data_IF_162563870403
#
_entry.id   IF_162563870403
#
_cell.length_a   1.000
_cell.length_b   1.000
_cell.length_c   1.000
_cell.angle_alpha   90.00
_cell.angle_beta   90.00
_cell.angle_gamma   90.00
#
_symmetry.space_group_name_H-M   'P 1'
#
loop_
_entity.id
_entity.type
_entity.pdbx_description
1 polymer ?
#
# COMPACT_ATOMS: atom_id res chain seq x y z
N UNK A 1 4.83 -8.09 12.67
CA UNK A 1 4.45 -7.05 11.94
C UNK A 1 4.68 -5.34 12.63
N UNK A 2 3.47 -4.98 13.50
CA UNK A 2 3.32 -3.98 14.34
C UNK A 2 5.14 -3.33 15.10
N UNK A 3 5.73 -4.24 15.41
CA UNK A 3 7.24 -4.71 16.27
C UNK A 3 8.48 -3.71 15.02
N UNK A 4 8.18 -4.54 13.98
CA UNK A 4 9.32 -4.53 13.16
C UNK A 4 8.79 -3.34 12.01
N UNK A 5 7.88 -2.97 12.34
CA UNK A 5 7.63 -1.22 11.40
C UNK A 5 8.38 -0.18 12.53
N UNK A 6 7.80 -0.34 13.59
CA UNK A 6 8.27 0.68 14.54
C UNK A 6 9.60 0.58 14.96
N UNK A 7 10.26 -1.06 14.81
CA UNK A 7 11.87 -0.67 14.81
C UNK A 7 12.48 0.18 13.87
N UNK A 8 11.53 -0.52 12.29
CA UNK A 8 11.90 0.49 10.75
C UNK A 8 11.75 2.15 11.58
N UNK A 9 10.88 2.68 11.94
CA UNK A 9 11.09 4.18 12.37
C UNK A 9 11.84 4.44 13.22
N UNK A 10 12.06 3.94 14.55
CA UNK A 10 13.25 4.26 15.24
C UNK A 10 14.34 4.07 14.33
N UNK A 11 14.63 2.85 13.79
CA UNK A 11 16.10 2.63 12.64
C UNK A 11 16.48 4.37 11.70
N UNK A 12 14.83 4.61 11.17
CA UNK A 12 15.17 5.82 10.32
C UNK A 12 15.41 7.17 11.20
N UNK A 13 14.63 7.04 12.49
CA UNK A 13 14.73 8.25 13.34
C UNK A 13 16.17 8.28 14.01
N UNK A 14 16.83 7.32 13.94
CA UNK A 14 17.98 7.05 15.18
C UNK A 14 19.68 7.30 13.52
N UNK A 15 19.12 7.33 12.33
CA UNK A 15 19.71 7.64 11.19
C UNK A 15 20.02 9.20 10.97
N UNK A 16 18.96 9.83 11.24
CA UNK A 16 18.95 11.48 11.41
C UNK A 16 20.06 12.09 11.64
N UNK A 17 20.66 12.07 12.94
CA UNK A 17 21.83 12.32 13.49
C UNK A 17 22.71 11.77 12.75
N UNK A 18 23.38 10.86 11.93
CA UNK A 18 24.43 10.66 10.88
C UNK A 18 24.54 10.75 9.32
N UNK A 19 23.28 11.60 9.64
CA UNK A 19 23.14 11.67 7.69
C UNK A 19 24.05 12.91 7.19
N UNK A 20 24.24 12.60 6.23
CA UNK A 20 25.08 13.66 5.67
C UNK A 20 24.21 14.94 5.30
N UNK A 21 24.59 15.99 5.67
CA UNK A 21 24.17 17.41 5.23
C UNK A 21 23.60 17.51 3.80
N UNK A 22 22.48 17.46 3.58
CA UNK A 22 21.66 17.47 2.49
C UNK A 22 22.46 18.83 2.15
N UNK A 23 22.77 19.48 1.03
CA UNK A 23 22.71 20.50 0.23
C UNK A 23 22.16 20.76 -0.86
N UNK A 24 20.81 20.63 -0.79
CA UNK A 24 20.09 20.96 -1.59
C UNK A 24 20.27 22.14 -2.71
N UNK A 25 20.24 21.68 -4.36
CA UNK A 25 20.47 23.00 -5.24
C UNK A 25 19.35 23.41 -5.29
N UNK A 26 18.47 24.35 -5.14
CA UNK A 26 17.24 25.01 -5.77
C UNK A 26 17.32 25.30 -6.99
N UNK A 27 16.01 25.61 -7.49
CA UNK A 27 16.10 26.07 -9.23
C UNK A 27 16.62 27.44 -9.10
N UNK A 28 17.28 27.81 -8.26
CA UNK A 28 18.29 29.54 -8.75
C UNK A 28 19.34 28.93 -8.26
N UNK A 29 19.87 27.69 -7.73
CA UNK A 29 21.01 27.65 -7.66
C UNK A 29 21.64 27.84 -6.03
N UNK A 30 20.71 27.91 -5.26
CA UNK A 30 21.02 28.08 -3.83
C UNK A 30 21.02 27.25 -3.38
N UNK A 31 22.31 26.84 -2.61
CA UNK A 31 22.39 25.98 -1.28
C UNK A 31 21.53 25.51 0.16
N UNK A 32 20.78 25.15 0.44
CA UNK A 32 19.79 25.27 1.89
C UNK A 32 20.27 23.87 2.19
N UNK A 33 20.47 23.64 4.04
CA UNK A 33 20.26 22.78 4.62
C UNK A 33 19.14 22.31 4.90
N UNK A 34 18.71 21.03 4.95
CA UNK A 34 17.21 20.74 5.08
C UNK A 34 16.95 21.26 6.91
N UNK A 35 15.98 21.94 7.37
CA UNK A 35 15.69 21.66 8.77
C UNK A 35 15.35 20.12 8.94
N UNK A 36 15.73 20.16 10.16
CA UNK A 36 15.53 18.66 11.20
C UNK A 36 14.02 18.77 11.08
N UNK A 37 13.34 19.55 11.51
CA UNK A 37 11.38 19.35 11.48
C UNK A 37 11.16 18.49 10.17
N UNK A 38 11.88 19.03 8.87
CA UNK A 38 10.91 18.18 7.86
C UNK A 38 11.94 16.53 7.44
N UNK A 39 12.70 15.88 8.20
CA UNK A 39 13.13 15.11 8.40
C UNK A 39 12.16 14.16 9.47
N UNK A 40 11.88 15.13 10.45
CA UNK A 40 11.23 14.01 12.12
C UNK A 40 9.69 13.92 11.83
N UNK A 41 9.19 15.35 10.78
CA UNK A 41 7.93 15.28 11.01
C UNK A 41 6.99 13.54 10.05
N UNK A 42 7.57 13.60 9.08
CA UNK A 42 7.24 11.84 8.26
C UNK A 42 7.22 10.82 9.23
N UNK A 43 8.17 10.62 10.21
CA UNK A 43 8.39 9.54 10.66
C UNK A 43 7.46 9.59 12.27
N UNK A 44 7.25 10.75 12.30
CA UNK A 44 5.53 11.32 13.44
C UNK A 44 4.62 11.06 12.94
N UNK A 45 4.89 11.29 11.66
CA UNK A 45 2.99 11.42 11.10
C UNK A 45 2.74 9.46 10.87
N UNK A 46 3.82 9.04 10.66
CA UNK A 46 3.73 7.57 10.06
C UNK A 46 3.42 7.13 11.39
N UNK A 47 4.52 7.39 12.64
CA UNK A 47 4.23 6.46 13.55
C UNK A 47 2.42 7.10 14.29
N UNK A 48 1.71 8.32 14.56
CA UNK A 48 0.78 8.39 14.94
C UNK A 48 -0.20 7.50 14.07
N UNK A 49 -0.19 7.51 12.77
CA UNK A 49 -0.81 6.89 11.85
C UNK A 49 -1.14 5.38 11.94
N UNK A 50 0.21 4.89 12.86
CA UNK A 50 0.19 3.61 13.12
C UNK A 50 -0.67 3.17 14.44
N UNK A 51 -0.39 4.29 15.31
CA UNK A 51 -1.07 4.01 16.60
C UNK A 51 -2.64 4.16 16.58
N UNK A 52 -2.72 5.26 15.62
CA UNK A 52 -4.24 5.78 15.21
C UNK A 52 -4.67 4.24 14.57
N UNK A 53 -4.42 3.33 13.83
CA UNK A 53 -5.32 2.61 12.88
C UNK A 53 -5.12 1.44 14.57
N UNK A 54 -3.75 1.21 15.41
CA UNK A 54 -3.73 0.25 16.43
C UNK A 54 -5.08 0.62 17.53
N UNK A 55 -4.85 1.58 17.90
CA UNK A 55 -6.34 2.24 18.58
C UNK A 55 -7.54 2.06 17.83
N UNK A 56 -7.79 1.81 16.33
CA UNK A 56 -9.22 1.98 16.38
C UNK A 56 -9.40 0.25 16.10
N UNK A 57 -8.83 -0.21 15.77
CA UNK A 57 -8.88 -1.54 15.56
C UNK A 57 -9.06 -2.38 16.96
N UNK A 58 -8.45 -1.57 18.15
CA UNK A 58 -8.44 -2.38 19.62
C UNK A 58 -9.89 -1.55 20.33
N UNK A 59 -10.25 -0.87 20.01
CA UNK A 59 -11.76 -0.32 20.39
C UNK A 59 -12.62 -1.24 19.49
N UNK A 60 -12.83 -1.78 18.46
CA UNK A 60 -13.57 -2.67 18.10
C UNK A 60 -13.85 -3.88 18.87
N UNK A 61 -14.93 -4.55 19.43
CA UNK A 61 -14.71 -5.72 19.72
C UNK A 61 -14.99 -6.40 18.48
N UNK A 62 -14.12 -8.14 18.42
CA UNK A 62 -13.37 -8.59 17.77
C UNK A 62 -14.69 -9.35 16.78
N UNK A 63 -15.81 -9.61 17.10
CA UNK A 63 -17.02 -10.02 16.53
C UNK A 63 -18.07 -8.73 15.96
N UNK A 64 -17.20 -7.91 15.90
CA UNK A 64 -18.20 -6.23 15.18
C UNK A 64 -17.20 -5.62 14.29
N UNK A 65 -15.49 -6.05 14.19
CA UNK A 65 -14.69 -5.73 13.07
C UNK A 65 -15.01 -6.09 11.63
N UNK A 66 -15.75 -7.27 11.28
CA UNK A 66 -16.08 -7.12 10.00
C UNK A 66 -17.77 -6.53 9.71
N UNK A 67 -18.17 -6.01 11.06
CA UNK A 67 -19.41 -4.82 10.21
C UNK A 67 -18.84 -3.31 10.08
N UNK A 68 -17.80 -3.32 10.93
CA UNK A 68 -17.27 -1.95 10.97
C UNK A 68 -16.21 -2.13 9.52
N UNK A 69 -15.47 -3.20 9.02
CA UNK A 69 -15.18 -2.99 8.00
C UNK A 69 -16.09 -2.63 6.36
N UNK A 70 -17.16 -3.59 6.72
CA UNK A 70 -18.24 -3.31 5.53
C UNK A 70 -19.11 -1.66 5.96
N UNK A 71 -18.84 -1.36 6.76
CA UNK A 71 -19.36 0.55 7.05
C UNK A 71 -18.08 0.97 6.29
N UNK A 72 -17.11 0.95 6.50
CA UNK A 72 -16.06 1.71 6.28
C UNK A 72 -16.16 1.37 5.13
N UNK A 73 -16.04 0.37 4.13
CA UNK A 73 -16.24 -0.06 2.63
C UNK A 73 -17.53 0.97 1.90
N UNK A 74 -18.43 1.06 2.81
CA UNK A 74 -19.70 1.91 2.23
C UNK A 74 -19.40 3.10 2.03
N UNK A 75 -19.18 3.73 3.21
CA UNK A 75 -18.34 5.36 3.48
C UNK A 75 -17.61 5.78 2.28
N UNK A 76 -16.65 4.11 1.87
CA UNK A 76 -15.49 4.73 0.41
C UNK A 76 -16.48 4.68 -0.36
N UNK A 77 -17.11 3.57 -0.76
CA UNK A 77 -18.03 3.52 -1.56
C UNK A 77 -19.00 4.78 -2.27
N UNK A 78 -19.17 6.08 -0.95
CA UNK A 78 -19.58 7.21 -1.75
C UNK A 78 -18.71 8.22 -1.06
N UNK A 79 -17.87 8.29 -0.92
CA UNK A 79 -16.77 9.30 -0.64
C UNK A 79 -15.77 9.43 -1.85
N UNK A 80 -15.38 7.86 -2.22
CA UNK A 80 -14.51 8.35 -3.22
C UNK A 80 -15.42 8.91 -5.07
N UNK A 81 -16.29 8.36 -5.19
CA UNK A 81 -16.97 8.85 -6.55
C UNK A 81 -17.42 10.51 -6.14
N UNK A 82 -17.60 10.78 -5.16
CA UNK A 82 -17.69 12.24 -4.98
C UNK A 82 -16.43 13.49 -4.83
N UNK A 83 -15.39 12.21 -4.42
CA UNK A 83 -14.47 13.32 -4.28
C UNK A 83 -13.68 12.93 -5.84
N UNK A 84 -14.01 11.90 -6.76
CA UNK A 84 -13.58 12.09 -7.97
C UNK A 84 -14.28 12.81 -9.05
N UNK A 85 -15.55 13.30 -8.45
CA UNK A 85 -16.17 14.24 -9.39
C UNK A 85 -16.03 15.03 -9.17
N UNK A 86 -15.42 15.98 -8.38
CA UNK A 86 -14.98 16.50 -7.67
C UNK A 86 -13.61 17.37 -8.27
N UNK A 87 -12.64 16.18 -7.88
CA UNK A 87 -11.21 16.76 -8.73
C UNK A 87 -11.94 17.15 -10.27
N UNK A 88 -12.37 16.15 -10.84
CA UNK A 88 -13.17 15.92 -12.06
C UNK A 88 -13.15 17.67 -12.70
N UNK A 89 -14.43 18.01 -11.62
CA UNK A 89 -14.74 19.18 -12.47
C UNK A 89 -13.79 20.52 -11.76
N UNK A 90 -12.74 20.60 -11.02
CA UNK A 90 -11.67 21.03 -10.53
C UNK A 90 -10.99 21.45 -12.17
N UNK A 91 -10.34 20.96 -12.33
CA UNK A 91 -9.73 20.65 -13.60
C UNK A 91 -8.37 19.41 -12.96
N UNK A 92 -8.38 18.85 -12.17
CA UNK A 92 -7.25 17.95 -11.37
C UNK A 92 -7.30 16.92 -12.09
N UNK A 93 -6.85 17.00 -13.28
CA UNK A 93 -7.25 15.94 -14.22
C UNK A 93 -5.94 15.73 -15.44
N UNK A 94 -4.98 14.33 -15.41
CA UNK A 94 -3.96 14.07 -16.17
C UNK A 94 -4.48 13.36 -17.79
N UNK A 95 -4.92 13.66 -18.41
CA UNK A 95 -5.35 13.32 -19.70
C UNK A 95 -7.13 12.88 -19.57
N UNK A 96 -7.35 11.84 -19.34
CA UNK A 96 -8.74 11.26 -18.66
C UNK A 96 -8.48 10.44 -17.18
N UNK A 97 -7.35 10.92 -16.84
CA UNK A 97 -7.34 10.02 -15.31
C UNK A 97 -7.72 11.19 -14.12
N UNK A 98 -8.39 10.58 -13.38
CA UNK A 98 -8.66 11.87 -12.25
C UNK A 98 -7.74 11.94 -11.00
N UNK A 99 -7.29 12.40 -10.54
CA UNK A 99 -6.42 12.60 -9.42
C UNK A 99 -7.46 12.43 -8.30
N UNK A 100 -7.72 11.74 -7.35
CA UNK A 100 -8.23 11.61 -6.29
C UNK A 100 -7.02 12.39 -4.73
N UNK A 101 -7.82 12.92 -3.67
CA UNK A 101 -7.43 13.56 -2.33
C UNK A 101 -6.80 13.03 -1.82
N UNK A 102 -7.54 11.12 -1.81
CA UNK A 102 -6.88 10.47 -1.00
C UNK A 102 -5.65 9.56 -1.72
N UNK A 103 -4.85 9.73 -2.21
CA UNK A 103 -3.60 9.28 -2.36
C UNK A 103 -3.55 9.61 -4.02
N UNK A 104 -4.01 10.54 -4.58
CA UNK A 104 -3.91 10.86 -5.95
C UNK A 104 -3.88 9.48 -6.98
N UNK A 105 -4.16 9.94 -8.10
CA UNK A 105 -4.31 8.93 -9.21
C UNK A 105 -3.45 7.55 -9.06
N UNK A 106 -2.49 7.46 -8.70
CA UNK A 106 -1.37 6.02 -8.59
C UNK A 106 -1.35 6.06 -7.12
N UNK A 107 -1.83 5.88 -6.39
CA UNK A 107 -2.15 4.69 -4.72
C UNK A 107 -3.43 4.55 -4.28
N UNK A 108 -4.08 5.60 -4.61
CA UNK A 108 -5.37 5.46 -4.35
C UNK A 108 -6.29 4.01 -4.61
N UNK A 109 -6.34 3.60 -5.52
CA UNK A 109 -5.98 2.12 -5.67
C UNK A 109 -6.08 1.07 -4.61
N UNK A 110 -5.15 1.22 -3.34
CA UNK A 110 -4.90 0.47 -2.50
C UNK A 110 -6.13 0.56 -1.50
N UNK A 111 -6.67 1.63 -1.59
CA UNK A 111 -7.78 1.60 -0.48
C UNK A 111 -9.11 1.21 -1.34
N UNK A 112 -9.28 1.49 -2.71
CA UNK A 112 -10.26 0.88 -3.52
C UNK A 112 -10.26 -0.60 -3.63
N UNK A 113 -9.18 -1.88 -3.51
CA UNK A 113 -9.20 -3.04 -3.52
C UNK A 113 -9.29 -3.41 -2.23
N UNK A 114 -9.08 -2.94 -1.22
CA UNK A 114 -8.99 -3.21 0.40
C UNK A 114 -10.72 -2.89 0.50
N UNK A 115 -10.95 -2.09 -0.03
CA UNK A 115 -12.98 -1.76 0.29
C UNK A 115 -13.58 -2.85 -0.42
N UNK A 116 -13.17 -2.83 -1.90
CA UNK A 116 -13.64 -3.97 -3.00
C UNK A 116 -13.76 -5.30 -2.19
N UNK A 117 -12.57 -5.79 -1.69
CA UNK A 117 -12.62 -6.82 -0.99
C UNK A 117 -13.65 -7.47 -0.21
N UNK A 118 -13.82 -6.50 0.61
CA UNK A 118 -15.05 -6.36 2.08
C UNK A 118 -16.09 -6.56 1.20
N UNK A 119 -16.38 -5.50 -0.19
CA UNK A 119 -17.62 -5.70 -0.51
C UNK A 119 -18.13 -6.95 -1.02
N UNK A 120 -16.90 -7.34 -1.74
CA UNK A 120 -17.40 -8.63 -2.67
C UNK A 120 -17.49 -9.66 -1.58
N UNK A 121 -16.85 -9.67 -0.36
CA UNK A 121 -17.04 -10.80 0.87
C UNK A 121 -18.47 -10.84 1.57
N UNK A 122 -18.72 -9.56 1.36
CA UNK A 122 -20.54 -9.13 1.50
C UNK A 122 -21.26 -9.79 1.18
N UNK A 123 -20.75 -9.66 -0.25
CA UNK A 123 -21.68 -10.03 -1.83
C UNK A 123 -21.83 -11.90 -1.45
N UNK A 124 -20.96 -12.31 -1.50
CA UNK A 124 -20.61 -14.01 -1.22
C UNK A 124 -21.18 -14.37 -0.15
N UNK A 125 -21.46 -13.94 1.29
CA UNK A 125 -21.83 -13.87 2.10
C UNK A 125 -23.37 -13.95 2.66
N UNK A 126 -23.86 -12.93 1.34
CA UNK A 126 -25.58 -12.52 1.21
C UNK A 126 -25.55 -11.99 2.47
N UNK A 127 -24.14 -11.16 3.22
CA UNK A 127 -24.95 -9.76 3.88
C UNK A 127 -24.88 -8.28 3.29
N UNK A 128 -26.21 -7.83 3.03
CA UNK A 128 -26.67 -6.51 2.20
C UNK A 128 -25.89 -6.57 0.98
N UNK A 129 -26.55 -7.80 0.28
CA UNK A 129 -26.26 -7.96 -1.16
C UNK A 129 -26.57 -7.08 -1.91
N UNK A 130 -27.35 -6.43 -1.92
CA UNK A 130 -27.99 -5.11 -3.11
C UNK A 130 -26.60 -3.81 -2.71
N UNK A 131 -26.70 -3.37 -1.48
CA UNK A 131 -26.03 -2.50 -0.70
C UNK A 131 -24.14 -2.48 -1.12
N UNK A 132 -24.05 -4.16 -0.82
CA UNK A 132 -22.95 -4.68 -1.48
C UNK A 132 -22.46 -4.84 -2.87
N UNK A 133 -22.87 -5.06 -3.55
CA UNK A 133 -22.93 -4.55 -5.00
C UNK A 133 -22.69 -3.71 -5.31
N UNK A 134 -23.37 -2.60 -5.54
CA UNK A 134 -23.31 -1.32 -5.57
C UNK A 134 -22.41 -0.49 -5.35
N UNK A 135 -21.24 -0.98 -3.82
CA UNK A 135 -20.34 -0.81 -3.33
C UNK A 135 -19.22 -0.98 -4.32
N UNK A 136 -18.95 -2.13 -4.79
CA UNK A 136 -18.50 -3.39 -5.47
C UNK A 136 -18.13 -2.46 -6.72
N UNK A 137 -19.59 -2.26 -7.20
CA UNK A 137 -19.60 -1.41 -8.68
C UNK A 137 -18.91 -0.07 -8.47
N UNK A 138 -19.02 0.36 -7.59
CA UNK A 138 -18.40 2.00 -7.18
C UNK A 138 -16.86 1.80 -7.23
N UNK A 139 -16.68 1.15 -6.22
CA UNK A 139 -14.83 0.82 -6.29
C UNK A 139 -14.67 0.86 -7.59
N UNK A 140 -14.72 -0.49 -8.46
CA UNK A 140 -14.47 -1.42 -9.55
C UNK A 140 -14.45 0.49 -10.45
N UNK A 141 -15.39 1.27 -10.54
CA UNK A 141 -15.59 3.19 -11.39
C UNK A 141 -14.88 3.35 -10.60
N UNK A 142 -14.40 4.08 -9.63
CA UNK A 142 -13.50 4.39 -9.00
C UNK A 142 -11.50 3.94 -9.77
N UNK A 143 -12.01 2.87 -9.54
CA UNK A 143 -10.38 2.14 -10.01
C UNK A 143 -10.00 2.63 -11.46
N UNK A 144 -11.05 1.92 -12.11
CA UNK A 144 -11.34 2.49 -13.77
C UNK A 144 -10.86 4.05 -14.15
N UNK A 145 -11.63 4.70 -13.10
CA UNK A 145 -11.43 6.44 -13.19
C UNK A 145 -9.69 6.85 -12.77
N UNK A 146 -9.14 6.37 -11.99
CA UNK A 146 -8.18 6.30 -11.63
C UNK A 146 -7.31 6.31 -12.48
N UNK A 147 -6.99 5.15 -13.61
CA UNK A 147 -5.97 4.95 -14.97
C UNK A 147 -4.48 4.63 -14.11
N UNK A 148 -4.90 3.87 -12.68
CA UNK A 148 -3.47 3.37 -11.88
C UNK A 148 -2.92 2.06 -12.76
N UNK A 149 -1.66 2.39 -13.41
CA UNK A 149 -1.44 0.99 -13.42
C UNK A 149 -0.96 -0.42 -12.63
N UNK A 150 -0.64 0.21 -11.66
CA UNK A 150 -0.43 -0.92 -10.36
C UNK A 150 -2.10 -0.87 -9.85
N UNK A 151 -2.79 0.07 -10.23
CA UNK A 151 -4.57 -0.45 -9.52
C UNK A 151 -4.80 -1.91 -10.22
N UNK A 152 -4.46 -1.78 -11.90
CA UNK A 152 -4.73 -2.52 -12.88
C UNK A 152 -4.25 -4.03 -12.50
N UNK A 153 -2.70 -3.57 -11.95
CA UNK A 153 -1.90 -4.99 -11.56
C UNK A 153 -2.74 -5.68 -10.30
N UNK A 154 -3.21 -4.63 -9.26
CA UNK A 154 -3.60 -5.36 -8.09
C UNK A 154 -4.84 -5.79 -7.89
N UNK A 155 -5.66 -5.38 -8.99
CA UNK A 155 -6.93 -5.59 -9.61
C UNK A 155 -7.08 -7.06 -10.01
N UNK A 156 -6.30 -7.50 -10.69
CA UNK A 156 -5.62 -8.38 -11.68
C UNK A 156 -5.27 -9.44 -10.84
N UNK A 157 -3.99 -9.45 -9.39
CA UNK A 157 -4.03 -10.13 -8.70
C UNK A 157 -4.73 -10.58 -7.44
N UNK A 158 -5.67 -9.80 -7.32
CA UNK A 158 -6.92 -10.11 -6.25
C UNK A 158 -7.96 -10.80 -7.67
N UNK A 159 -8.46 -10.77 -8.50
CA UNK A 159 -9.22 -11.60 -9.09
C UNK A 159 -8.48 -12.96 -9.18
N UNK A 160 -7.49 -13.03 -9.58
CA UNK A 160 -7.00 -14.28 -9.94
C UNK A 160 -6.98 -14.73 -8.30
N UNK A 161 -6.45 -14.34 -7.15
CA UNK A 161 -6.43 -14.64 -5.83
C UNK A 161 -8.42 -15.16 -5.28
N UNK A 162 -9.07 -14.56 -6.19
CA UNK A 162 -10.24 -14.97 -6.09
C UNK A 162 -10.64 -15.76 -6.59
N UNK A 163 -10.26 -16.19 -8.12
CA UNK A 163 -10.21 -17.72 -8.61
C UNK A 163 -9.92 -18.91 -8.16
N UNK A 164 -9.03 -18.73 -7.77
CA UNK A 164 -7.90 -19.75 -6.77
C UNK A 164 -8.25 -20.27 -5.15
N UNK A 165 -8.56 -19.49 -4.34
CA UNK A 165 -8.94 -19.11 -3.08
C UNK A 165 -10.49 -18.88 -2.53
N UNK A 166 -11.78 -18.66 -3.95
CA UNK A 166 -12.82 -18.50 -3.60
C UNK A 166 -13.29 -19.81 -2.97
N UNK A 167 -14.40 -19.25 -2.19
CA UNK A 167 -15.27 -20.74 -1.53
C UNK A 167 -15.69 -21.88 -2.90
N UNK A 168 -16.35 -21.10 -3.56
CA UNK A 168 -16.59 -21.11 -5.03
C UNK A 168 -15.97 -22.55 -5.80
N UNK A 169 -14.46 -21.92 -5.64
CA UNK A 169 -14.00 -22.46 -6.75
C UNK A 169 -13.18 -24.02 -6.08
N UNK A 170 -13.40 -24.33 -4.80
CA UNK A 170 -12.98 -25.26 -3.95
C UNK A 170 -13.82 -26.62 -4.48
N UNK A 171 -15.26 -26.47 -5.24
CA UNK A 171 -16.11 -27.33 -5.30
C UNK A 171 -15.81 -27.48 -6.50
N UNK A 172 -15.18 -27.05 -7.65
CA UNK A 172 -15.10 -27.03 -8.90
C UNK A 172 -14.29 -28.34 -9.38
N UNK A 173 -14.48 -28.71 -10.56
CA UNK A 173 -13.56 -29.59 -11.11
C UNK A 173 -12.59 -29.26 -11.45
N UNK A 174 -11.24 -30.30 -11.54
CA UNK A 174 -9.72 -29.57 -12.19
C UNK A 174 -10.07 -28.69 -13.66
N UNK A 175 -10.64 -29.00 -14.31
CA UNK A 175 -10.30 -28.82 -15.71
C UNK A 175 -11.36 -27.09 -15.70
N UNK A 176 -12.21 -27.10 -14.75
CA UNK A 176 -13.23 -25.81 -14.82
C UNK A 176 -12.26 -24.73 -14.07
N UNK A 177 -11.15 -25.13 -12.83
CA UNK A 177 -10.10 -24.06 -12.47
C UNK A 177 -9.28 -23.79 -12.99
N UNK A 178 -8.51 -24.99 -13.86
CA UNK A 178 -7.43 -24.22 -14.90
C UNK A 178 -8.62 -23.54 -15.92
N UNK A 179 -9.99 -23.70 -16.67
CA UNK A 179 -10.51 -22.40 -17.71
C UNK A 179 -10.59 -21.29 -16.75
N UNK A 180 -11.06 -20.92 -15.62
CA UNK A 180 -11.51 -19.88 -14.81
C UNK A 180 -10.06 -19.14 -14.54
N UNK A 181 -8.80 -20.04 -14.23
CA UNK A 181 -7.44 -19.03 -13.66
C UNK A 181 -7.05 -18.81 -15.37
N UNK A 182 -7.28 -19.36 -16.35
CA UNK A 182 -6.47 -18.84 -17.95
C UNK A 182 -7.45 -17.59 -17.99
N UNK A 183 -8.94 -17.74 -17.84
CA UNK A 183 -9.24 -16.20 -18.28
C UNK A 183 -9.23 -15.38 -17.36
N UNK A 184 -9.16 -15.65 -16.23
CA UNK A 184 -8.31 -14.67 -15.07
C UNK A 184 -7.08 -13.79 -15.37
N UNK A 185 -6.47 -14.67 -16.14
CA UNK A 185 -4.71 -14.30 -16.45
C UNK A 185 -4.88 -13.79 -17.80
N UNK A 186 -6.07 -14.37 -18.55
CA UNK A 186 -5.91 -13.59 -20.01
C UNK A 186 -6.77 -11.92 -19.81
N UNK A 187 -7.66 -12.19 -19.13
CA UNK A 187 -8.22 -10.74 -18.95
C UNK A 187 -7.31 -9.94 -17.88
N UNK A 188 -6.19 -10.06 -17.18
CA UNK A 188 -5.52 -9.33 -16.67
C UNK A 188 -4.32 -9.02 -17.38
N UNK A 189 -4.08 -10.06 -18.20
CA UNK A 189 -3.17 -9.39 -19.52
C UNK A 189 -3.28 -8.54 -20.39
N UNK A 190 -4.24 -8.72 -20.78
CA UNK A 190 -5.56 -7.47 -21.62
C UNK A 190 -5.88 -5.85 -20.80
N UNK A 191 -5.82 -5.91 -19.86
CA UNK A 191 -5.80 -4.89 -18.61
C UNK A 191 -4.42 -4.61 -18.99
N UNK A 192 -3.74 -4.96 -18.57
CA UNK A 192 -2.26 -4.49 -18.19
C UNK A 192 -1.67 -4.11 -19.62
N UNK A 193 -2.22 -4.78 -21.02
CA UNK A 193 -1.37 -4.45 -22.39
C UNK A 193 -2.56 -2.97 -22.91
N UNK A 194 -3.69 -3.19 -22.52
CA UNK A 194 -4.60 -1.95 -22.66
C UNK A 194 -3.84 -0.89 -21.64
N UNK A 195 -4.12 -0.71 -20.92
CA UNK A 195 -3.16 0.31 -20.10
C UNK A 195 -1.72 0.72 -20.41
N UNK A 196 -0.60 -0.09 -21.14
CA UNK A 196 0.02 0.33 -21.52
C UNK A 196 0.13 0.68 -22.65
N UNK A 197 -0.51 0.02 -23.63
CA UNK A 197 -0.98 1.14 -25.09
C UNK A 197 -1.21 2.48 -25.14
N UNK A 198 -2.32 2.61 -23.91
CA UNK A 198 -3.12 4.08 -24.02
C UNK A 198 -1.63 4.92 -23.75
N UNK A 199 -0.93 4.42 -22.92
CA UNK A 199 -0.19 5.12 -22.06
C UNK A 199 1.59 5.33 -22.75
N UNK A 200 1.75 5.39 -23.72
CA UNK A 200 3.18 5.67 -24.49
C UNK A 200 4.39 4.33 -24.66
N UNK A 201 3.60 3.34 -24.11
CA UNK A 201 4.45 1.73 -24.68
C UNK A 201 5.43 1.53 -23.32
N UNK A 202 5.66 2.66 -22.44
CA UNK A 202 6.47 1.99 -20.74
C UNK A 202 5.96 1.80 -19.90
N UNK A 203 6.21 0.61 -19.31
CA UNK A 203 6.09 0.32 -18.31
C UNK A 203 6.58 0.85 -16.67
N UNK A 204 7.97 1.52 -17.20
CA UNK A 204 8.39 2.35 -16.16
C UNK A 204 8.54 3.90 -16.53
N UNK A 205 8.40 4.80 -16.23
CA UNK A 205 8.52 6.11 -16.46
C UNK A 205 10.36 6.11 -16.62
N UNK A 206 11.17 6.92 -17.62
CA UNK A 206 12.12 7.25 -17.69
C UNK A 206 12.92 8.18 -16.32
N UNK A 207 11.97 9.01 -15.45
CA UNK A 207 12.39 9.35 -14.39
C UNK A 207 12.36 8.74 -13.31
N UNK A 208 11.61 7.86 -13.05
CA UNK A 208 11.69 6.63 -12.11
C UNK A 208 12.86 5.86 -12.36
N UNK A 209 13.34 5.34 -13.37
CA UNK A 209 14.45 4.52 -13.71
C UNK A 209 15.82 5.48 -13.54
N UNK A 210 15.59 6.61 -13.66
CA UNK A 210 16.94 7.00 -13.35
C UNK A 210 17.14 7.12 -11.66
N UNK A 211 15.74 7.31 -10.76
CA UNK A 211 15.59 7.90 -9.69
C UNK A 211 16.38 6.58 -9.08
N UNK A 212 15.35 5.32 -9.89
CA UNK A 212 15.93 3.88 -9.07
C UNK A 212 17.57 3.43 -9.34
N UNK A 213 17.95 3.62 -10.44
CA UNK A 213 19.33 3.61 -10.73
C UNK A 213 20.25 4.52 -9.76
N UNK A 214 19.93 5.50 -9.40
CA UNK A 214 20.83 6.73 -8.50
C UNK A 214 20.85 6.22 -7.00
N UNK A 215 19.92 5.77 -6.59
CA UNK A 215 19.66 4.30 -5.31
C UNK A 215 20.35 3.50 -5.42
N UNK A 216 20.67 3.06 -6.75
CA UNK A 216 21.89 1.42 -6.47
C UNK A 216 23.01 2.21 -6.81
N UNK A 217 23.61 3.52 -7.43
CA UNK A 217 24.94 3.55 -7.06
C UNK A 217 25.41 3.87 -6.07
N UNK A 218 24.52 5.30 -5.29
CA UNK A 218 24.57 5.53 -3.52
C UNK A 218 24.93 4.18 -2.78
N UNK A 219 23.92 3.55 -2.50
CA UNK A 219 24.31 2.05 -2.11
C UNK A 219 25.71 1.37 -1.90
N UNK A 220 25.75 0.86 -3.56
CA UNK A 220 27.52 0.53 -3.87
C UNK A 220 28.66 1.58 -3.71
N UNK A 221 28.45 2.86 -3.57
CA UNK A 221 29.47 3.55 -3.41
C UNK A 221 30.01 3.63 -1.79
N UNK A 222 29.77 2.88 -1.04
CA UNK A 222 30.01 2.82 0.23
C UNK A 222 30.06 1.75 1.13
N UNK A 223 30.61 0.61 1.82
CA UNK A 223 30.13 0.09 2.69
C UNK A 223 29.07 0.60 4.00
N UNK A 224 29.04 1.31 3.94
CA UNK A 224 28.46 2.15 5.35
C UNK A 224 27.09 2.40 4.79
N UNK A 225 26.87 2.76 3.34
CA UNK A 225 26.07 3.37 2.67
C UNK A 225 24.98 1.71 2.66
N UNK A 226 25.53 0.93 1.85
CA UNK A 226 25.16 -0.62 2.15
C UNK A 226 24.14 -0.62 3.44
N UNK A 227 25.45 -0.90 4.60
CA UNK A 227 24.74 -1.64 5.99
C UNK A 227 23.72 -0.17 5.92
N UNK A 228 24.06 1.06 6.31
CA UNK A 228 23.40 1.50 7.00
C UNK A 228 22.61 2.83 5.94
N UNK A 229 22.80 3.05 5.26
CA UNK A 229 22.04 3.84 4.00
C UNK A 229 22.79 5.30 4.56
N UNK A 230 22.44 6.52 3.50
CA UNK A 230 22.68 7.30 3.74
C UNK A 230 22.33 8.41 4.64
N UNK A 231 20.70 7.72 5.52
CA UNK A 231 20.19 8.56 6.65
C UNK A 231 18.94 8.91 5.85
N UNK A 232 17.61 8.98 6.86
CA UNK A 232 16.57 9.05 5.88
C UNK A 232 15.88 10.00 5.79
N UNK A 233 15.44 10.62 4.44
CA UNK A 233 15.01 11.88 3.85
C UNK A 233 16.17 12.64 2.90
N UNK A 234 17.74 11.60 2.93
CA UNK A 234 18.81 12.18 2.33
C UNK A 234 18.79 12.56 1.09
N UNK A 235 18.50 11.55 0.47
CA UNK A 235 18.50 11.43 -1.03
C UNK A 235 16.71 11.62 -1.27
N UNK A 236 16.17 11.59 -0.93
CA UNK A 236 14.48 12.01 -0.90
C UNK A 236 13.94 13.06 -0.10
N UNK A 237 13.90 13.83 0.06
CA UNK A 237 13.04 15.47 1.06
C UNK A 237 12.36 15.45 0.45
N UNK A 238 11.02 14.50 0.64
CA UNK A 238 9.49 14.94 -0.35
C UNK A 238 8.81 15.97 0.73
N UNK A 239 8.93 15.39 1.74
CA UNK A 239 8.13 16.29 2.92
C UNK A 239 8.75 17.74 2.67
N UNK A 240 10.14 18.28 2.65
CA UNK A 240 10.31 19.37 2.28
C UNK A 240 9.92 19.90 1.12
N UNK A 241 9.43 19.42 0.53
CA UNK A 241 9.68 19.98 -1.47
C UNK A 241 7.87 19.95 -1.42
N UNK A 242 7.28 19.35 -0.15
CA UNK A 242 5.42 18.97 -0.08
C UNK A 242 4.79 19.98 0.64
N UNK A 243 5.78 20.29 1.80
CA UNK A 243 5.48 21.20 2.90
C UNK A 243 5.71 23.14 2.67
N UNK A 244 6.17 23.20 1.36
CA UNK A 244 6.05 24.74 0.72
C UNK A 244 7.89 25.76 1.49
N UNK A 245 8.52 24.20 1.91
CA UNK A 245 9.87 25.18 2.28
C UNK A 245 10.96 25.03 1.66
N UNK A 246 10.69 24.40 0.45
CA UNK A 246 11.29 24.52 -1.32
C UNK A 246 10.25 25.38 -2.25
N UNK A 247 10.76 26.42 -2.44
CA UNK A 247 10.54 27.00 -3.15
C UNK A 247 9.87 25.73 -4.74
N UNK A 248 8.56 25.80 -4.91
CA UNK A 248 7.75 24.80 -6.41
C UNK A 248 8.91 25.16 -7.39
N UNK A 249 10.00 24.39 -7.58
CA UNK A 249 10.53 23.92 -8.48
C UNK A 249 9.23 23.03 -9.23
N UNK A 250 8.82 23.65 -10.75
CA UNK A 250 7.99 21.82 -10.93
C UNK A 250 8.25 20.87 -10.93
N UNK A 251 7.19 19.79 -11.00
CA UNK A 251 7.29 18.64 -10.60
C UNK A 251 8.85 17.71 -11.52
N UNK A 252 9.71 18.38 -11.94
CA UNK A 252 10.75 17.75 -12.36
C UNK A 252 12.04 17.26 -11.27
N UNK A 253 12.88 16.43 -12.51
CA UNK A 253 14.39 15.80 -11.47
C UNK A 253 14.69 16.90 -10.70
N UNK A 254 15.14 16.72 -9.27
CA UNK A 254 15.71 17.40 -8.76
C UNK A 254 17.59 17.38 -8.45
N UNK A 255 18.70 18.44 -8.51
CA UNK A 255 19.86 17.91 -8.54
C UNK A 255 20.21 17.52 -6.70
N UNK A 256 20.78 16.56 -6.43
CA UNK A 256 21.22 16.09 -4.59
C UNK A 256 22.57 15.89 -4.59
N UNK A 257 22.95 15.74 -3.78
CA UNK A 257 24.17 15.71 -3.37
C UNK A 257 24.87 14.71 -4.58
N UNK A 258 23.66 13.03 -4.85
CA UNK A 258 24.03 12.36 -5.33
C UNK A 258 23.92 12.16 -7.06
N UNK A 259 23.16 13.18 -7.25
CA UNK A 259 22.93 13.86 -8.64
C UNK A 259 21.24 14.02 -9.05
N UNK A 260 20.54 13.64 -10.15
CA UNK A 260 19.58 14.08 -10.53
C UNK A 260 18.51 12.91 -10.26
N UNK A 261 17.63 13.19 -9.20
CA UNK A 261 16.37 12.42 -8.75
C UNK A 261 15.08 13.00 -9.10
N UNK A 262 13.90 12.31 -8.68
CA UNK A 262 12.63 12.76 -8.45
C UNK A 262 12.41 13.12 -6.99
N UNK A 263 11.58 13.93 -6.66
CA UNK A 263 11.70 14.41 -4.85
C UNK A 263 11.24 12.95 -3.88
N UNK A 264 10.89 12.19 -4.41
CA UNK A 264 10.02 11.21 -3.77
C UNK A 264 10.66 9.42 -5.04
N UNK A 265 11.13 8.49 -4.42
CA UNK A 265 11.80 7.36 -4.80
C UNK A 265 10.68 6.29 -5.58
N UNK A 266 9.18 7.13 -5.10
CA UNK A 266 8.24 5.92 -6.18
C UNK A 266 8.09 4.84 -5.83
N UNK A 267 8.87 4.08 -4.86
CA UNK A 267 9.34 2.61 -4.26
C UNK A 267 9.49 2.54 -2.70
N UNK A 268 8.72 2.23 -2.13
CA UNK A 268 9.15 1.87 -1.06
C UNK A 268 10.44 1.09 -0.65
N UNK A 269 10.51 0.33 -1.51
CA UNK A 269 11.96 -0.76 -1.20
C UNK A 269 12.79 0.30 -1.52
N UNK A 270 13.04 0.71 -2.76
CA UNK A 270 14.34 1.49 -3.42
C UNK A 270 14.46 2.84 -2.04
N UNK A 271 13.18 3.09 -1.42
CA UNK A 271 13.77 4.68 -0.82
C UNK A 271 14.37 3.99 0.45
N UNK A 272 13.45 2.35 1.25
CA UNK A 272 14.09 1.97 2.28
C UNK A 272 15.66 1.56 2.27
N UNK A 273 16.36 1.42 1.02
CA UNK A 273 17.50 1.23 0.66
C UNK A 273 18.54 1.58 0.76
N UNK A 274 18.36 2.85 -0.25
CA UNK A 274 18.93 4.07 -0.57
C UNK A 274 19.33 4.64 0.90
N UNK A 275 18.35 4.86 1.62
CA UNK A 275 18.48 6.11 3.04
C UNK A 275 18.54 4.72 4.11
N UNK A 276 18.20 3.42 4.35
CA UNK A 276 18.29 2.98 5.58
C UNK A 276 19.18 1.89 5.24
N UNK A 277 19.85 1.29 4.14
CA UNK A 277 20.46 0.63 4.23
C UNK A 277 19.82 -0.86 4.18
N UNK A 278 20.63 -1.91 4.25
CA UNK A 278 20.36 -3.08 4.46
C UNK A 278 19.70 -3.84 5.42
N UNK A 279 19.90 -2.76 6.42
CA UNK A 279 19.05 -2.94 8.36
C UNK A 279 17.84 -2.65 7.73
N UNK A 280 17.51 -1.84 7.01
CA UNK A 280 16.27 -1.03 7.23
C UNK A 280 15.66 -1.86 6.20
N UNK A 281 16.31 -2.44 4.74
CA UNK A 281 15.85 -3.12 4.00
C UNK A 281 15.41 -4.88 4.74
N UNK A 282 15.94 -5.19 5.93
CA UNK A 282 15.61 -6.17 6.80
C UNK A 282 14.24 -6.13 7.30
N UNK A 283 14.24 -5.37 7.96
CA UNK A 283 13.47 -4.73 9.00
C UNK A 283 11.82 -4.52 8.25
N UNK A 284 12.13 -4.04 6.82
CA UNK A 284 11.09 -3.85 6.24
C UNK A 284 10.12 -5.17 5.47
N UNK A 285 11.55 -5.92 5.08
CA UNK A 285 10.67 -7.08 4.86
C UNK A 285 10.42 -8.17 5.84
N UNK A 286 10.88 -8.50 6.64
CA UNK A 286 10.10 -8.79 8.45
C UNK A 286 8.90 -8.03 8.43
N UNK A 287 8.58 -6.97 8.54
CA UNK A 287 7.31 -6.51 8.57
C UNK A 287 6.32 -6.99 7.30
N UNK A 288 6.43 -6.95 6.20
CA UNK A 288 6.20 -7.48 5.05
C UNK A 288 5.65 -8.70 5.15
N UNK A 289 6.94 -9.52 5.34
CA UNK A 289 7.14 -11.15 5.61
C UNK A 289 5.63 -11.40 6.54
N UNK A 290 5.54 -11.11 7.69
CA UNK A 290 4.45 -11.10 8.57
C UNK A 290 3.19 -10.70 8.09
N UNK A 291 3.01 -9.63 7.29
CA UNK A 291 1.32 -9.48 6.91
C UNK A 291 1.67 -10.76 5.99
N UNK A 292 2.31 -11.16 4.96
CA UNK A 292 1.52 -12.07 3.93
C UNK A 292 1.46 -13.48 5.09
N UNK A 293 2.50 -13.84 6.79
CA UNK A 293 1.82 -15.13 7.04
C UNK A 293 0.55 -15.20 7.35
N UNK A 294 0.29 -14.11 7.97
CA UNK A 294 -1.10 -13.48 8.78
C UNK A 294 -2.02 -13.44 7.52
N UNK A 295 -2.20 -13.01 6.06
CA UNK A 295 -2.78 -13.23 5.00
C UNK A 295 -3.19 -14.30 4.50
N UNK A 296 -1.85 -15.82 4.81
CA UNK A 296 -1.91 -17.03 4.48
C UNK A 296 -2.73 -17.52 5.58
N UNK A 297 -2.68 -17.73 6.94
CA UNK A 297 -3.42 -17.66 7.53
C UNK A 297 -5.07 -17.21 7.79
N UNK A 298 -5.16 -16.28 7.28
CA UNK A 298 -6.11 -16.11 6.95
C UNK A 298 -7.14 -16.30 5.80
N UNK A 299 -6.80 -16.95 4.87
CA UNK A 299 -7.32 -17.54 3.61
C UNK A 299 -7.61 -19.12 4.03
N UNK A 300 -6.79 -19.70 5.12
CA UNK A 300 -7.12 -20.86 5.54
C UNK A 300 -8.26 -20.88 6.95
N UNK A 301 -8.35 -19.47 7.35
CA UNK A 301 -8.76 -19.54 8.67
C UNK A 301 -10.47 -18.53 8.36
N UNK A 302 -10.97 -18.71 7.13
CA UNK A 302 -12.37 -18.22 6.77
C UNK A 302 -12.47 -16.63 6.48
N UNK A 303 -11.21 -16.20 6.01
CA UNK A 303 -11.01 -14.54 5.32
C UNK A 303 -10.49 -14.10 4.56
N UNK A 304 -11.08 -15.42 3.35
CA UNK A 304 -10.15 -15.41 2.09
C UNK A 304 -9.99 -14.23 1.39
N UNK A 305 -11.18 -13.68 1.28
CA UNK A 305 -11.33 -12.30 0.48
C UNK A 305 -10.34 -10.94 1.12
N UNK A 306 -10.86 -10.73 2.20
CA UNK A 306 -9.48 -9.39 2.99
C UNK A 306 -8.49 -9.60 2.64
N UNK A 307 -7.54 -11.30 2.93
CA UNK A 307 -6.65 -11.54 3.00
C UNK A 307 -5.80 -11.24 1.54
N UNK A 308 -6.79 -12.11 0.88
CA UNK A 308 -6.40 -11.25 -0.70
C UNK A 308 -6.76 -9.96 -1.39
N UNK A 309 -7.37 -9.08 -0.57
CA UNK A 309 -7.15 -7.46 -1.01
C UNK A 309 -5.92 -7.08 -0.24
N UNK A 310 -5.50 -7.95 0.93
CA UNK A 310 -4.42 -7.28 1.53
C UNK A 310 -3.24 -7.18 0.64
N UNK A 311 -2.99 -8.54 0.27
CA UNK A 311 -2.05 -9.29 -0.84
C UNK A 311 -1.73 -8.54 -1.99
N UNK A 312 -3.60 -8.38 -2.69
CA UNK A 312 -3.37 -7.84 -4.04
C UNK A 312 -3.01 -6.41 -3.95
N UNK A 313 -2.50 -5.35 -2.88
CA UNK A 313 -2.15 -4.16 -2.59
C UNK A 313 -0.58 -4.25 -2.69
N UNK A 314 -0.35 -5.41 -2.57
CA UNK A 314 1.61 -5.41 -1.85
C UNK A 314 2.45 -4.33 -2.80
N UNK A 315 2.32 -5.42 -4.06
CA UNK A 315 3.17 -4.82 -5.41
C UNK A 315 2.83 -3.21 -5.40
N UNK A 316 1.74 -2.88 -4.93
CA UNK A 316 2.02 -1.17 -4.87
C UNK A 316 3.43 -0.55 -4.23
N UNK A 317 3.60 -1.43 -3.12
CA UNK A 317 5.53 -0.64 -2.41
C UNK A 317 6.25 -0.79 -3.49
N UNK A 318 6.40 -1.61 -4.54
CA UNK A 318 7.15 -1.53 -5.41
C UNK A 318 7.18 0.02 -6.30
N UNK A 319 5.90 0.12 -6.69
CA UNK A 319 5.20 1.61 -7.48
C UNK A 319 5.49 2.77 -6.42
N UNK A 320 5.33 2.86 -5.15
CA UNK A 320 5.05 3.76 -4.46
C UNK A 320 5.45 3.51 -2.95
N UNK A 321 5.71 5.25 -2.11
CA UNK A 321 6.31 4.67 -0.78
C UNK A 321 4.93 4.86 -0.08
N UNK A 322 4.08 4.78 0.35
CA UNK A 322 2.68 4.49 0.75
C UNK A 322 3.09 4.86 2.17
N UNK A 323 3.45 4.07 2.77
CA UNK A 323 3.52 3.67 4.62
C UNK A 323 4.18 5.04 5.14
N UNK A 324 4.91 5.60 4.77
CA UNK A 324 6.33 6.50 5.11
C UNK A 324 5.77 7.82 4.14
N UNK A 325 5.06 8.06 3.68
CA UNK A 325 4.46 9.24 2.81
C UNK A 325 3.24 9.52 2.76
N UNK A 326 2.34 8.57 2.43
CA UNK A 326 0.92 8.96 1.94
C UNK A 326 0.46 8.40 3.31
N UNK A 327 -0.54 8.93 4.56
CA UNK A 327 -0.95 9.05 5.60
C UNK A 327 -1.81 8.72 5.52
N UNK A 328 -3.15 9.24 4.98
CA UNK A 328 -4.26 8.62 4.71
C UNK A 328 -4.68 6.72 4.33
N UNK A 329 -3.78 6.92 3.06
CA UNK A 329 -3.65 5.16 2.41
C UNK A 329 -2.85 4.78 3.72
N UNK A 330 -2.04 4.86 4.22
CA UNK A 330 -1.42 4.17 4.77
C UNK A 330 -2.44 3.92 6.30
N UNK A 331 -2.64 4.59 6.65
CA UNK A 331 -4.05 4.87 7.75
C UNK A 331 -4.94 3.62 7.21
N UNK A 332 -5.74 3.54 6.60
CA UNK A 332 -6.78 2.20 5.96
C UNK A 332 -5.84 1.06 5.50
N UNK A 333 -4.62 1.08 5.20
CA UNK A 333 -3.87 -0.22 4.88
C UNK A 333 -3.61 -0.44 6.28
N UNK A 334 -3.51 0.16 7.01
CA UNK A 334 -2.93 -0.41 8.37
C UNK A 334 -3.87 -0.98 8.98
N UNK A 335 -5.78 -0.30 9.00
CA UNK A 335 -6.72 -0.56 9.57
C UNK A 335 -6.94 -1.73 9.14
N UNK A 336 -6.97 -2.54 8.07
CA UNK A 336 -7.72 -3.47 7.10
C UNK A 336 -6.48 -4.52 7.40
N UNK A 337 -5.00 -4.51 7.66
CA UNK A 337 -4.46 -5.37 7.76
C UNK A 337 -4.38 -6.10 9.30
N UNK A 338 -4.59 -5.05 10.56
CA UNK A 338 -4.73 -5.20 12.09
C UNK A 338 -6.14 -6.27 12.03
N UNK A 339 -6.95 -5.69 11.51
CA UNK A 339 -8.28 -5.87 11.65
C UNK A 339 -8.20 -7.74 11.42
N UNK A 340 -7.63 -7.53 10.18
CA UNK A 340 -7.47 -8.98 9.20
C UNK A 340 -6.48 -9.88 10.94
N UNK A 341 -5.71 -9.36 10.91
CA UNK A 341 -4.55 -9.82 11.75
C UNK A 341 -5.30 -10.26 13.20
N UNK A 342 -6.29 -9.34 14.03
CA UNK A 342 -6.73 -9.75 15.11
C UNK A 342 -8.08 -11.07 14.71
N UNK A 343 -8.54 -10.69 14.13
CA UNK A 343 -9.46 -11.63 12.94
C UNK A 343 -9.25 -13.04 13.09
N UNK A 344 -8.20 -13.11 12.47
CA UNK A 344 -7.18 -14.48 12.35
C UNK A 344 -6.76 -15.22 13.86
N UNK A 345 -5.94 -14.22 14.53
CA UNK A 345 -5.84 -14.64 16.07
C UNK A 345 -6.80 -15.30 16.89
N UNK A 346 -8.10 -14.28 16.79
CA UNK A 346 -8.92 -14.95 17.91
C UNK A 346 -9.51 -16.18 17.47
N UNK A 347 -9.69 -16.26 15.81
CA UNK A 347 -10.91 -17.69 15.53
C UNK A 347 -10.13 -19.44 16.15
N UNK A 348 -8.63 -18.86 16.21
CA UNK A 348 -7.29 -19.81 16.45
C UNK A 348 -7.65 -20.40 17.76
N UNK A 349 -7.84 -19.18 18.74
CA UNK A 349 -8.25 -19.29 19.77
C UNK A 349 -9.91 -19.95 20.47
N UNK A 350 -10.35 -19.64 19.56
CA UNK A 350 -12.04 -20.42 19.71
C UNK A 350 -12.25 -22.02 19.82
N UNK A 351 -10.95 -22.47 18.53
CA UNK A 351 -10.92 -23.96 17.77
C UNK A 351 -9.90 -24.84 18.77
N UNK A 352 -9.05 -24.23 19.90
CA UNK A 352 -8.68 -24.89 20.59
C UNK A 352 -9.30 -24.69 22.44
N UNK A 353 -10.21 -23.90 22.36
CA UNK A 353 -10.92 -23.90 23.56
C UNK A 353 -11.98 -25.31 23.47
N UNK A 354 -12.19 -25.91 22.24
CA UNK A 354 -13.56 -26.60 22.03
C UNK A 354 -13.43 -27.81 21.46
N UNK A 355 -11.77 -28.09 21.56
CA UNK A 355 -11.40 -29.25 21.87
C UNK A 355 -10.73 -29.80 23.46
N UNK A 356 -10.72 -29.08 24.19
CA UNK A 356 -10.47 -29.41 25.62
C UNK A 356 -12.12 -29.75 26.23
N UNK A 357 -12.97 -29.23 25.57
CA UNK A 357 -14.16 -29.66 26.09
C UNK A 357 -14.88 -30.52 25.48
N UNK A 358 -14.42 -31.36 24.01
CA UNK A 358 -15.05 -33.05 23.88
C UNK A 358 -14.03 -34.12 23.97
N UNK A 359 -13.33 -33.87 24.66
CA UNK A 359 -12.72 -35.36 25.52
C UNK A 359 -13.03 -35.77 27.30
N UNK A 360 -13.53 -34.41 28.04
CA UNK A 360 -13.98 -34.76 28.85
C UNK A 360 -15.54 -35.64 28.95
N UNK A 361 -16.32 -35.78 28.19
CA UNK A 361 -17.15 -36.19 27.84
C UNK A 361 -17.35 -37.97 27.30
N UNK A 362 -15.89 -38.39 26.81
CA UNK A 362 -15.67 -39.65 26.85
C UNK A 362 -15.09 -40.40 27.81
N UNK A 363 -14.53 -39.70 28.78
CA UNK A 363 -13.69 -40.52 30.09
C UNK A 363 -14.91 -40.86 31.42
#
# INVERSE_FOLDING_TARGET
MTCSFVALLVWAAVSIPFHEHLIYDDSMGVTRDLPLYALVMPLAEATVTLLVAIFACRMIAVGNLEGALWRLSMLMAIANPIDLVREYVEGNTTGWRVATRLGGAAICHVLLILALAVAVDAVIRHRHRILSSVAAVSHLGCLAASGSRAGTISLALFVIGLVFFGRSYRTRSRKQRTVIAMLGLLTAGVAIWLVSTVRSGSLVDPARARTWALAGRVVVDSPSHFLVGTGYGTIWPWFAVESTFMPESSHGMRRTLYGYSLPHAHSLIVQVVGELGVIGLALILVCLGTVIAVCVKGIRGGYPLLSLGVLATMPAFLMDTYLIKNFPVALFWWIFTLALCRLVTTGDADVEGDSGYREEKYA
#
